data_IF_887984648522
#
_entry.id   IF_887984648522
#
_cell.length_a   1.000
_cell.length_b   1.000
_cell.length_c   1.000
_cell.angle_alpha   90.00
_cell.angle_beta   90.00
_cell.angle_gamma   90.00
#
_symmetry.space_group_name_H-M   'P 1'
#
loop_
_entity.id
_entity.type
_entity.pdbx_description
1 polymer ?
#
# COMPACT_ATOMS: atom_id res chain seq x y z
N UNK A 1 -29.88 15.31 -55.60
CA UNK A 1 -31.02 15.18 -54.58
C UNK A 1 -30.92 14.15 -53.79
N UNK A 2 -30.45 14.01 -53.01
CA UNK A 2 -30.59 12.58 -52.04
C UNK A 2 -32.01 12.64 -51.11
N UNK A 3 -32.71 13.99 -51.11
CA UNK A 3 -34.29 13.93 -50.81
C UNK A 3 -34.04 15.50 -49.41
N UNK A 4 -32.92 15.64 -48.91
CA UNK A 4 -32.84 16.92 -48.03
C UNK A 4 -33.30 18.08 -48.57
N UNK A 5 -34.00 19.16 -48.22
CA UNK A 5 -34.51 20.46 -48.90
C UNK A 5 -32.84 21.22 -48.67
N UNK A 6 -32.51 21.91 -49.83
CA UNK A 6 -31.39 22.56 -49.50
C UNK A 6 -31.08 23.50 -48.72
N UNK A 7 -32.42 23.76 -48.05
CA UNK A 7 -32.11 25.24 -47.35
C UNK A 7 -31.94 24.48 -45.38
N UNK A 8 -31.31 23.37 -45.54
CA UNK A 8 -31.87 22.09 -44.48
C UNK A 8 -30.54 21.40 -44.61
N UNK A 9 -29.88 21.63 -45.68
CA UNK A 9 -28.63 20.55 -46.05
C UNK A 9 -27.29 21.14 -46.17
N UNK A 10 -26.52 20.60 -45.65
CA UNK A 10 -24.80 21.36 -45.60
C UNK A 10 -24.22 20.95 -46.63
N UNK A 11 -24.60 20.11 -47.30
CA UNK A 11 -23.61 19.76 -48.31
C UNK A 11 -24.94 19.41 -49.91
N UNK A 12 -25.46 20.48 -50.43
CA UNK A 12 -26.48 20.84 -51.58
C UNK A 12 -26.33 20.12 -52.77
N UNK A 13 -25.02 20.12 -53.10
CA UNK A 13 -24.37 19.20 -54.35
C UNK A 13 -23.50 18.40 -54.26
N UNK A 14 -23.56 17.33 -53.14
CA UNK A 14 -23.05 15.88 -52.26
C UNK A 14 -25.09 15.25 -52.38
N UNK A 15 -25.16 14.19 -53.30
CA UNK A 15 -26.30 13.58 -52.98
C UNK A 15 -26.41 12.39 -52.05
N UNK A 16 -24.81 12.17 -51.29
CA UNK A 16 -24.62 11.21 -50.26
C UNK A 16 -24.27 11.56 -49.05
N UNK A 17 -24.36 13.14 -48.69
CA UNK A 17 -24.05 13.95 -47.33
C UNK A 17 -25.19 14.70 -47.22
N UNK A 18 -25.58 14.88 -45.67
CA UNK A 18 -26.11 16.03 -45.86
C UNK A 18 -25.95 16.67 -44.29
N UNK A 19 -25.28 16.30 -43.44
CA UNK A 19 -24.93 16.09 -42.39
C UNK A 19 -23.27 16.87 -42.06
N UNK A 20 -23.25 17.91 -40.65
CA UNK A 20 -22.15 18.64 -40.82
C UNK A 20 -22.20 18.67 -39.14
N UNK A 21 -22.29 18.16 -38.42
CA UNK A 21 -22.12 18.08 -36.61
C UNK A 21 -21.64 18.86 -36.22
N UNK A 22 -20.45 18.98 -36.51
CA UNK A 22 -19.30 19.90 -35.66
C UNK A 22 -19.05 21.24 -36.32
N UNK A 23 -19.67 21.33 -37.67
CA UNK A 23 -19.53 22.31 -38.71
C UNK A 23 -17.79 22.77 -39.31
N UNK A 24 -16.91 22.17 -38.89
CA UNK A 24 -15.77 21.98 -39.84
C UNK A 24 -15.85 21.83 -41.28
N UNK A 25 -16.42 21.58 -41.96
CA UNK A 25 -17.50 21.90 -43.59
C UNK A 25 -16.64 20.21 -44.24
N UNK A 26 -16.46 19.13 -43.32
CA UNK A 26 -16.28 17.99 -43.86
C UNK A 26 -17.70 17.33 -43.25
N UNK A 27 -18.26 16.30 -44.14
CA UNK A 27 -19.59 15.45 -44.00
C UNK A 27 -19.73 14.28 -43.09
N UNK A 28 -20.55 14.27 -42.20
CA UNK A 28 -20.58 13.04 -40.85
C UNK A 28 -20.42 11.88 -41.50
N UNK A 29 -20.66 11.57 -43.16
CA UNK A 29 -20.21 10.24 -43.61
C UNK A 29 -18.53 9.66 -43.71
N UNK A 30 -17.71 10.88 -44.23
CA UNK A 30 -16.45 10.81 -44.10
C UNK A 30 -15.86 11.80 -42.71
N UNK A 31 -16.23 11.97 -41.67
CA UNK A 31 -15.78 12.71 -41.09
C UNK A 31 -15.25 11.13 -39.96
N UNK A 32 -13.89 11.93 -39.22
CA UNK A 32 -13.57 10.71 -38.51
C UNK A 32 -13.71 11.25 -36.95
N UNK A 33 -14.23 12.53 -36.86
CA UNK A 33 -14.48 13.00 -36.06
C UNK A 33 -15.90 13.71 -35.55
N UNK A 34 -16.78 12.78 -35.81
CA UNK A 34 -18.21 13.70 -36.30
C UNK A 34 -18.60 14.87 -35.59
N UNK A 35 -18.62 15.03 -34.10
CA UNK A 35 -18.75 16.16 -33.21
C UNK A 35 -17.39 17.19 -32.90
N UNK A 36 -16.55 16.78 -33.27
CA UNK A 36 -15.04 17.89 -33.54
C UNK A 36 -14.76 17.92 -31.64
N UNK A 37 -14.81 16.94 -30.98
CA UNK A 37 -14.62 16.89 -29.67
C UNK A 37 -13.18 16.52 -29.61
N UNK A 38 -12.72 16.23 -30.06
CA UNK A 38 -11.12 15.76 -30.42
C UNK A 38 -10.80 14.10 -29.88
N UNK A 39 -11.94 13.47 -30.19
CA UNK A 39 -12.11 12.00 -30.08
C UNK A 39 -12.38 11.52 -31.34
N UNK A 40 -11.87 10.30 -31.93
CA UNK A 40 -12.41 9.87 -33.39
C UNK A 40 -13.31 8.68 -33.02
N UNK A 41 -14.52 9.11 -34.01
CA UNK A 41 -15.71 8.11 -33.75
C UNK A 41 -15.53 6.45 -33.23
N UNK A 42 -14.68 6.04 -33.37
CA UNK A 42 -14.18 4.60 -33.07
C UNK A 42 -13.68 4.32 -31.50
N UNK A 43 -13.44 5.39 -30.92
CA UNK A 43 -12.80 5.35 -29.79
C UNK A 43 -13.90 6.15 -28.54
N UNK A 44 -14.99 6.48 -29.26
CA UNK A 44 -15.96 7.69 -28.80
C UNK A 44 -17.23 7.20 -28.54
N UNK A 45 -17.66 6.81 -26.66
CA UNK A 45 -18.88 6.15 -26.79
C UNK A 45 -20.11 6.91 -27.36
N UNK A 46 -20.10 8.20 -27.90
CA UNK A 46 -21.18 8.99 -28.14
C UNK A 46 -20.53 10.22 -29.08
N UNK A 47 -20.68 9.45 -30.60
CA UNK A 47 -20.14 10.25 -31.72
C UNK A 47 -20.95 11.49 -31.98
N UNK A 48 -21.76 11.82 -31.50
CA UNK A 48 -22.53 13.21 -31.70
C UNK A 48 -22.73 13.97 -30.63
N UNK A 49 -22.41 13.64 -29.49
CA UNK A 49 -22.20 14.70 -28.20
C UNK A 49 -21.06 14.96 -28.41
N UNK A 50 -20.46 16.39 -28.55
CA UNK A 50 -19.12 16.75 -28.53
C UNK A 50 -18.65 16.72 -26.99
N UNK A 51 -19.84 16.52 -25.68
CA UNK A 51 -19.74 16.96 -24.36
C UNK A 51 -18.91 15.97 -23.75
N UNK A 52 -19.32 14.28 -24.52
CA UNK A 52 -19.29 13.21 -23.94
C UNK A 52 -18.67 12.57 -24.92
N UNK A 53 -18.06 11.45 -24.34
CA UNK A 53 -16.80 10.57 -25.11
C UNK A 53 -16.58 9.77 -24.38
N UNK A 54 -16.93 8.96 -23.09
CA UNK A 54 -17.23 7.77 -22.16
C UNK A 54 -17.98 7.39 -21.83
N UNK A 55 -18.25 6.35 -21.43
CA UNK A 55 -19.26 5.18 -21.27
C UNK A 55 -18.60 4.06 -20.35
N UNK A 56 -18.29 4.33 -19.06
CA UNK A 56 -17.75 3.39 -18.21
C UNK A 56 -17.83 2.05 -18.19
N UNK A 57 -18.95 2.18 -17.65
CA UNK A 57 -20.18 0.55 -17.33
C UNK A 57 -21.05 0.87 -18.12
N UNK A 58 -21.02 1.25 -19.67
CA UNK A 58 -21.46 0.69 -20.87
C UNK A 58 -23.26 0.61 -20.75
N UNK A 59 -23.24 1.00 -20.01
CA UNK A 59 -24.81 1.59 -19.95
C UNK A 59 -26.19 2.41 -20.57
N UNK A 60 -25.07 3.00 -21.43
CA UNK A 60 -25.23 3.80 -22.41
C UNK A 60 -25.96 5.44 -22.25
N UNK A 61 -25.41 5.65 -20.58
CA UNK A 61 -24.96 7.16 -19.71
C UNK A 61 -23.67 7.63 -20.18
N UNK A 62 -23.59 8.59 -20.40
CA UNK A 62 -22.34 8.96 -20.46
C UNK A 62 -21.45 9.70 -19.10
N UNK A 63 -20.66 9.83 -19.03
CA UNK A 63 -19.53 9.74 -17.63
C UNK A 63 -19.80 11.02 -16.88
N UNK A 64 -20.04 11.81 -18.03
CA UNK A 64 -20.06 13.58 -17.40
C UNK A 64 -22.16 13.51 -16.81
N UNK A 65 -22.43 13.16 -17.46
CA UNK A 65 -24.51 12.79 -16.46
C UNK A 65 -23.96 11.71 -15.82
N UNK A 66 -23.77 10.74 -15.72
CA UNK A 66 -23.78 9.57 -15.00
C UNK A 66 -23.18 9.64 -13.41
N UNK A 67 -24.25 9.46 -12.29
CA UNK A 67 -24.23 9.03 -11.41
C UNK A 67 -23.62 8.08 -10.23
N UNK A 68 -23.35 6.81 -11.32
CA UNK A 68 -22.76 5.71 -10.68
C UNK A 68 -21.79 5.00 -11.95
N UNK A 69 -20.76 6.02 -12.40
CA UNK A 69 -20.16 5.93 -13.77
C UNK A 69 -19.30 4.31 -14.06
N UNK A 70 -19.23 3.25 -12.81
CA UNK A 70 -18.36 2.35 -13.39
C UNK A 70 -19.97 0.83 -12.93
N UNK A 71 -20.75 1.76 -12.00
CA UNK A 71 -22.33 0.45 -12.45
C UNK A 71 -22.12 -0.25 -11.14
N UNK A 72 -21.41 -0.16 -10.31
CA UNK A 72 -21.41 -1.13 -9.19
C UNK A 72 -22.21 -1.00 -8.25
N UNK A 73 -23.03 0.05 -8.35
CA UNK A 73 -24.59 0.34 -7.35
C UNK A 73 -24.20 1.42 -6.10
N UNK A 74 -22.99 2.12 -5.86
CA UNK A 74 -22.79 3.32 -5.10
C UNK A 74 -22.41 4.76 -6.16
N UNK A 75 -23.00 5.35 -5.75
CA UNK A 75 -22.80 6.98 -6.36
C UNK A 75 -21.75 7.84 -6.36
N UNK A 76 -21.14 8.14 -7.60
CA UNK A 76 -20.00 8.80 -7.00
C UNK A 76 -19.11 9.29 -6.55
N UNK A 77 -20.09 10.19 -5.45
CA UNK A 77 -19.99 10.87 -4.35
C UNK A 77 -19.91 10.17 -3.19
N UNK A 78 -20.35 8.97 -3.18
CA UNK A 78 -20.08 8.06 -2.07
C UNK A 78 -19.18 7.26 -2.43
N UNK A 79 -18.73 6.70 -3.62
CA UNK A 79 -17.88 5.55 -3.57
C UNK A 79 -16.13 6.24 -3.79
N UNK A 80 -15.63 5.56 -3.32
CA UNK A 80 -13.56 5.62 -3.41
C UNK A 80 -13.38 5.65 -4.58
N UNK A 81 -13.51 4.52 -5.07
CA UNK A 81 -13.35 4.69 -6.48
C UNK A 81 -13.88 4.78 -7.82
N UNK A 82 -14.50 5.79 -8.11
CA UNK A 82 -15.46 5.79 -9.02
C UNK A 82 -15.56 4.79 -10.63
N UNK A 83 -13.96 4.38 -10.47
CA UNK A 83 -13.81 3.62 -11.75
C UNK A 83 -13.48 2.19 -11.72
N UNK A 84 -13.79 1.85 -10.88
CA UNK A 84 -13.89 0.14 -10.55
C UNK A 84 -14.71 -0.59 -9.90
N UNK A 85 -15.70 -1.21 -10.88
CA UNK A 85 -16.68 -1.78 -10.38
C UNK A 85 -16.56 -3.04 -9.21
N UNK A 86 -15.39 -3.12 -8.95
CA UNK A 86 -15.09 -4.32 -7.70
C UNK A 86 -14.51 -3.48 -6.44
N UNK A 87 -14.83 -2.71 -6.17
CA UNK A 87 -13.68 -1.46 -4.94
C UNK A 87 -15.00 -2.40 -4.01
N UNK A 88 -16.50 -2.10 -4.62
CA UNK A 88 -17.73 -2.08 -3.44
C UNK A 88 -17.82 -0.86 -2.59
N UNK A 89 -17.52 -0.10 -2.75
CA UNK A 89 -17.35 1.41 -2.50
C UNK A 89 -16.10 1.62 -0.67
N UNK A 90 -15.20 0.39 -1.20
CA UNK A 90 -14.13 0.30 -0.17
C UNK A 90 -12.58 0.92 -0.71
N UNK A 91 -12.56 1.73 0.44
CA UNK A 91 -10.97 2.56 0.35
C UNK A 91 -9.82 0.81 0.12
N UNK A 92 -8.69 1.01 -0.82
CA UNK A 92 -7.59 0.07 -1.06
C UNK A 92 -7.20 0.25 -1.82
N UNK A 93 -6.39 1.16 -0.80
CA UNK A 93 -5.02 2.12 -1.53
C UNK A 93 -4.18 1.70 -2.17
N UNK A 94 -3.97 0.32 -2.19
CA UNK A 94 -2.81 -0.55 -2.71
C UNK A 94 -2.73 -1.68 -3.52
N UNK A 95 -4.17 -2.20 -3.76
CA UNK A 95 -4.80 -3.12 -4.31
C UNK A 95 -4.53 -4.63 -3.42
N UNK A 96 -4.32 -4.32 -2.57
CA UNK A 96 -3.67 -5.67 -1.69
C UNK A 96 -4.84 -6.91 -1.36
N UNK A 97 -6.13 -6.01 -1.25
CA UNK A 97 -7.16 -7.23 -1.06
C UNK A 97 -7.98 -6.66 0.50
N UNK A 98 -7.22 -5.95 0.91
CA UNK A 98 -7.29 -5.18 2.30
C UNK A 98 -7.80 -4.05 2.47
N UNK A 99 -9.50 -3.88 2.88
CA UNK A 99 -9.69 -2.20 2.83
C UNK A 99 -9.00 -1.30 3.70
N UNK A 100 -8.25 0.00 3.54
CA UNK A 100 -7.45 0.85 4.07
C UNK A 100 -7.87 0.83 5.91
N UNK A 101 -9.35 1.43 6.29
CA UNK A 101 -9.72 0.68 7.45
C UNK A 101 -8.91 -0.24 8.24
N UNK A 102 -8.89 -1.42 7.96
CA UNK A 102 -8.74 -2.97 7.87
C UNK A 102 -6.94 -3.18 7.98
N UNK A 103 -6.50 -2.57 6.71
CA UNK A 103 -5.13 -2.66 6.61
C UNK A 103 -4.16 -1.83 7.76
N UNK A 104 -2.97 -2.65 8.23
CA UNK A 104 -1.86 -2.33 9.01
C UNK A 104 -0.35 -1.96 8.00
N UNK A 105 -0.73 -1.63 6.40
CA UNK A 105 -0.23 -1.06 6.00
C UNK A 105 -0.62 -0.42 4.82
N UNK A 106 -1.39 0.40 4.80
CA UNK A 106 -2.86 1.15 3.74
C UNK A 106 -2.26 1.93 2.76
N UNK A 107 -0.92 1.43 2.36
CA UNK A 107 -0.05 1.92 1.05
C UNK A 107 0.34 0.97 0.02
N UNK A 108 1.17 0.28 1.26
CA UNK A 108 2.20 -0.77 0.52
C UNK A 108 1.53 -2.20 0.73
N UNK A 109 1.39 -3.05 -0.29
CA UNK A 109 0.71 -4.59 -0.85
C UNK A 109 0.93 -5.20 0.33
N UNK A 110 0.29 -6.10 1.25
CA UNK A 110 0.69 -6.99 2.42
C UNK A 110 -0.55 -7.49 2.43
N UNK A 111 -1.15 -8.23 1.73
CA UNK A 111 -2.60 -9.26 1.70
C UNK A 111 -2.54 -9.95 3.21
N UNK A 112 -1.04 -10.48 3.73
CA UNK A 112 -0.98 -11.33 4.32
C UNK A 112 -0.77 -10.80 6.19
N UNK A 113 -1.14 -9.52 5.97
CA UNK A 113 -0.87 -8.45 6.92
C UNK A 113 -0.53 -8.94 8.41
N UNK A 114 1.13 -9.32 7.58
CA UNK A 114 2.19 -9.98 9.14
C UNK A 114 2.42 -8.78 9.72
N UNK A 115 1.91 -8.83 11.25
CA UNK A 115 2.75 -7.67 12.47
C UNK A 115 3.28 -8.64 13.50
N UNK A 116 4.88 -8.96 13.25
CA UNK A 116 5.79 -10.10 14.62
C UNK A 116 5.29 -9.42 15.34
N UNK A 117 5.68 -8.17 15.94
CA UNK A 117 6.07 -7.09 17.15
C UNK A 117 4.66 -6.71 17.97
N UNK A 118 3.72 -6.75 17.19
CA UNK A 118 2.42 -6.25 17.46
C UNK A 118 2.06 -5.04 17.53
N UNK A 119 2.44 -4.19 17.24
CA UNK A 119 2.30 -2.32 17.40
C UNK A 119 1.36 -1.55 16.61
N UNK A 120 0.87 -2.27 15.39
CA UNK A 120 -0.31 -2.17 15.05
C UNK A 120 0.10 -2.05 13.53
N UNK A 121 1.33 -1.60 13.22
CA UNK A 121 2.04 -1.84 11.97
C UNK A 121 2.78 -2.79 11.31
N UNK A 122 2.16 -3.17 9.89
CA UNK A 122 2.37 -4.36 9.28
C UNK A 122 3.94 -4.17 8.60
N UNK A 123 4.67 -5.73 9.17
CA UNK A 123 6.61 -6.00 8.97
C UNK A 123 6.39 -4.93 7.56
N UNK A 124 5.48 -4.39 6.17
CA UNK A 124 6.17 -4.11 5.13
C UNK A 124 6.17 -2.81 5.02
N UNK A 125 5.40 -2.04 6.14
CA UNK A 125 5.70 -0.45 6.09
C UNK A 125 6.22 0.13 7.77
N UNK A 126 6.74 -0.86 8.38
CA UNK A 126 6.83 -0.79 9.85
C UNK A 126 8.66 -0.38 9.54
N UNK A 127 8.95 0.32 8.72
CA UNK A 127 9.92 1.26 8.85
C UNK A 127 10.54 1.36 10.64
N UNK A 128 10.05 1.58 11.34
CA UNK A 128 9.95 1.97 12.93
C UNK A 128 11.73 1.17 13.16
N UNK A 129 12.62 2.23 13.55
CA UNK A 129 13.80 2.30 14.60
C UNK A 129 13.79 1.24 15.31
N UNK A 130 14.94 0.09 15.23
CA UNK A 130 15.15 -0.74 15.98
C UNK A 130 14.89 -0.52 17.85
N UNK A 131 14.43 -0.67 18.81
CA UNK A 131 13.38 -0.59 19.70
C UNK A 131 14.25 -1.53 21.03
N UNK A 132 15.65 -1.45 21.55
CA UNK A 132 15.82 -2.54 22.37
C UNK A 132 15.69 -1.92 23.48
N UNK A 133 14.93 -3.05 24.19
CA UNK A 133 14.46 -2.52 25.85
C UNK A 133 15.35 -2.54 26.98
N UNK A 134 15.76 -1.64 27.26
CA UNK A 134 16.76 -1.13 28.45
C UNK A 134 16.83 -2.12 29.64
N UNK A 135 15.68 -2.55 30.06
CA UNK A 135 15.76 -3.43 31.11
C UNK A 135 14.99 -4.86 31.36
N UNK A 136 14.98 -5.86 31.96
CA UNK A 136 14.10 -6.82 31.68
C UNK A 136 14.60 -7.29 33.28
N UNK A 137 13.08 -8.44 33.55
CA UNK A 137 13.19 -9.12 35.27
C UNK A 137 13.04 -10.63 34.70
N UNK A 138 14.21 -11.46 34.44
CA UNK A 138 14.18 -12.34 34.34
C UNK A 138 13.82 -13.45 35.54
N UNK A 139 12.18 -13.36 36.19
CA UNK A 139 12.32 -13.63 38.22
C UNK A 139 11.22 -14.93 38.42
N UNK A 140 10.95 -15.42 36.42
CA UNK A 140 9.64 -16.17 36.29
C UNK A 140 8.56 -16.12 36.38
N UNK A 141 7.77 -15.14 36.42
CA UNK A 141 6.66 -14.58 36.91
C UNK A 141 5.84 -14.75 35.43
N UNK A 142 6.10 -15.02 34.07
CA UNK A 142 5.90 -14.27 32.71
C UNK A 142 5.78 -13.10 31.98
N UNK A 143 6.21 -12.33 32.89
CA UNK A 143 6.77 -10.27 32.88
C UNK A 143 7.83 -10.54 32.24
N UNK A 144 7.87 -9.71 31.31
CA UNK A 144 9.49 -9.34 30.99
C UNK A 144 10.15 -10.34 31.61
N UNK A 145 10.10 -11.67 31.41
CA UNK A 145 10.85 -12.61 31.54
C UNK A 145 12.19 -12.90 30.48
N UNK A 146 11.98 -12.15 29.40
CA UNK A 146 13.42 -12.40 28.15
C UNK A 146 13.75 -10.69 28.16
N UNK A 147 14.41 -10.87 27.67
CA UNK A 147 15.14 -9.31 26.31
C UNK A 147 14.34 -8.76 25.35
N UNK A 148 13.72 -8.08 25.11
CA UNK A 148 12.71 -7.64 24.21
C UNK A 148 13.51 -6.68 23.15
N UNK A 149 13.87 -6.83 21.77
CA UNK A 149 14.14 -6.10 20.81
C UNK A 149 13.11 -6.08 19.83
N UNK A 150 12.38 -4.82 19.77
CA UNK A 150 11.23 -4.78 18.97
C UNK A 150 11.94 -4.58 17.62
N UNK A 151 11.18 -5.28 16.18
CA UNK A 151 11.61 -5.67 14.86
C UNK A 151 13.14 -5.57 14.74
N UNK A 152 13.62 -6.10 15.60
CA UNK A 152 14.95 -7.34 15.34
C UNK A 152 14.69 -9.05 14.31
N UNK A 153 13.34 -9.12 13.99
CA UNK A 153 12.83 -10.38 13.10
C UNK A 153 13.00 -9.70 12.01
N UNK A 154 12.93 -8.10 11.41
CA UNK A 154 13.14 -7.67 10.25
C UNK A 154 14.65 -8.05 9.63
N UNK A 155 15.66 -8.07 10.59
CA UNK A 155 16.81 -8.38 10.16
C UNK A 155 17.49 -10.04 10.96
N UNK A 156 16.98 -10.77 10.25
CA UNK A 156 17.19 -12.20 10.08
C UNK A 156 18.84 -12.62 10.14
N UNK A 157 19.43 -11.85 9.50
CA UNK A 157 20.96 -11.62 9.86
C UNK A 157 21.95 -10.86 10.62
N UNK A 158 21.33 -10.30 11.52
CA UNK A 158 21.40 -9.46 12.81
C UNK A 158 22.59 -10.62 13.66
N UNK A 159 23.33 -10.27 14.23
CA UNK A 159 24.14 -10.40 15.01
C UNK A 159 24.15 -9.86 16.31
N UNK A 160 23.53 -10.07 17.50
CA UNK A 160 23.38 -9.98 18.70
C UNK A 160 24.24 -10.07 20.00
N UNK A 161 24.98 -8.86 20.28
CA UNK A 161 25.79 -9.81 21.15
C UNK A 161 25.97 -8.83 22.52
N UNK A 162 25.99 -9.26 23.26
CA UNK A 162 25.90 -8.99 25.00
C UNK A 162 26.88 -9.54 25.69
N UNK A 163 28.00 -8.15 26.50
CA UNK A 163 29.24 -8.27 27.10
C UNK A 163 28.77 -8.22 28.61
N UNK A 164 29.34 -8.55 29.66
CA UNK A 164 29.56 -8.20 31.03
C UNK A 164 30.41 -6.77 31.44
N UNK A 165 29.95 -5.89 32.71
CA UNK A 165 31.20 -4.83 32.63
C UNK A 165 32.96 -5.10 32.65
N UNK A 166 33.31 -6.43 32.84
CA UNK A 166 34.56 -6.37 32.25
C UNK A 166 35.10 -6.73 30.86
N UNK A 167 34.18 -6.37 29.49
CA UNK A 167 34.24 -6.69 28.56
C UNK A 167 33.93 -7.70 28.38
N UNK A 168 33.74 -9.11 29.18
CA UNK A 168 33.14 -10.52 28.28
C UNK A 168 31.84 -10.63 27.78
N UNK A 169 31.68 -10.99 26.35
CA UNK A 169 30.75 -11.80 26.11
C UNK A 169 30.10 -13.09 26.44
N UNK A 170 28.66 -12.50 27.35
CA UNK A 170 27.95 -13.87 27.79
C UNK A 170 27.03 -13.97 27.28
N UNK A 171 26.61 -13.23 26.08
CA UNK A 171 25.60 -13.94 25.21
C UNK A 171 25.59 -13.71 23.89
N UNK A 172 25.39 -14.30 22.89
CA UNK A 172 25.61 -14.12 21.15
C UNK A 172 24.99 -14.74 20.59
N UNK A 173 24.07 -14.23 19.92
CA UNK A 173 23.04 -15.26 18.71
C UNK A 173 23.08 -14.36 17.29
N UNK A 174 23.06 -15.46 16.27
CA UNK A 174 22.33 -14.62 15.04
C UNK A 174 21.11 -14.72 15.18
N UNK A 175 20.28 -14.01 14.50
CA UNK A 175 19.05 -14.03 14.26
C UNK A 175 18.08 -14.08 15.71
N UNK A 176 17.96 -13.04 16.32
CA UNK A 176 17.66 -13.15 17.95
C UNK A 176 16.28 -12.92 17.67
N UNK A 177 15.66 -14.20 18.63
CA UNK A 177 14.10 -14.58 18.84
C UNK A 177 13.68 -14.00 19.86
N UNK A 178 13.78 -13.16 20.77
CA UNK A 178 13.33 -12.40 22.05
C UNK A 178 13.29 -13.56 23.36
N UNK A 179 14.25 -14.21 23.04
CA UNK A 179 13.86 -15.81 23.85
C UNK A 179 15.37 -15.64 25.12
N UNK A 180 15.84 -14.60 25.18
CA UNK A 180 17.29 -14.87 25.72
C UNK A 180 16.60 -14.41 27.66
N UNK A 181 16.70 -15.33 28.45
CA UNK A 181 16.29 -15.30 30.07
C UNK A 181 17.28 -14.80 30.55
N UNK A 182 18.18 -14.10 29.90
CA UNK A 182 19.58 -13.63 31.05
C UNK A 182 20.51 -15.01 31.74
N UNK A 183 21.27 -15.71 30.82
CA UNK A 183 21.39 -16.94 30.90
C UNK A 183 22.53 -16.61 30.11
N UNK A 184 24.18 -16.99 30.64
CA UNK A 184 25.08 -17.56 29.99
C UNK A 184 25.05 -18.21 28.45
N UNK A 185 25.75 -18.15 27.89
CA UNK A 185 26.22 -18.85 26.51
C UNK A 185 26.28 -20.04 26.58
N UNK A 186 26.24 -20.57 27.84
CA UNK A 186 26.72 -22.26 27.94
C UNK A 186 25.55 -22.43 28.50
N UNK A 187 24.53 -22.02 28.56
CA UNK A 187 23.32 -22.26 29.81
C UNK A 187 23.16 -22.67 30.76
N UNK A 188 23.76 -22.68 31.35
CA UNK A 188 24.27 -23.21 33.02
C UNK A 188 24.05 -22.70 34.04
N UNK A 189 24.21 -21.54 34.03
CA UNK A 189 23.92 -20.50 34.57
C UNK A 189 23.44 -19.23 34.74
N UNK A 190 22.32 -18.41 35.94
CA UNK A 190 21.82 -17.43 35.32
C UNK A 190 23.07 -16.10 35.32
N UNK A 191 23.02 -14.82 34.16
CA UNK A 191 23.81 -14.25 34.61
C UNK A 191 23.20 -13.37 36.12
N UNK A 192 24.21 -12.68 37.20
CA UNK A 192 24.00 -11.73 38.28
C UNK A 192 22.80 -10.84 37.92
N UNK A 193 21.45 -11.28 38.91
CA UNK A 193 20.49 -10.18 38.80
C UNK A 193 21.29 -8.83 39.15
N UNK A 194 20.72 -7.80 39.27
CA UNK A 194 20.68 -6.41 39.31
C UNK A 194 22.48 -6.08 38.77
N UNK A 195 22.55 -6.81 37.30
CA UNK A 195 23.93 -5.74 36.45
C UNK A 195 23.43 -5.20 35.29
N UNK A 196 24.68 -4.31 35.34
CA UNK A 196 24.56 -3.18 33.86
C UNK A 196 25.36 -4.08 33.01
N UNK A 197 25.06 -4.55 31.74
CA UNK A 197 25.11 -4.84 30.87
C UNK A 197 25.79 -3.97 29.49
N UNK A 198 26.43 -4.22 28.54
CA UNK A 198 26.44 -3.68 27.48
C UNK A 198 25.96 -4.06 26.02
N UNK A 199 25.29 -3.94 25.06
CA UNK A 199 24.81 -4.76 24.09
C UNK A 199 25.35 -3.77 22.89
N UNK A 200 25.76 -5.02 21.73
CA UNK A 200 25.70 -4.80 20.45
C UNK A 200 25.01 -5.09 19.18
N UNK A 201 24.59 -5.01 18.76
CA UNK A 201 23.31 -5.35 17.69
C UNK A 201 23.73 -4.90 15.79
N UNK A 202 24.26 -6.01 15.27
CA UNK A 202 25.19 -5.80 13.88
C UNK A 202 23.73 -5.99 13.07
N UNK A 203 23.38 -5.33 12.23
CA UNK A 203 21.95 -5.97 11.96
C UNK A 203 21.61 -6.64 10.52
N UNK A 204 23.06 -6.52 9.54
CA UNK A 204 23.45 -6.93 8.32
C UNK A 204 24.32 -8.36 8.55
N UNK A 205 24.94 -8.06 9.66
CA UNK A 205 25.74 -9.37 9.99
C UNK A 205 27.04 -9.17 9.71
N UNK A 206 27.93 -7.87 9.06
CA UNK A 206 28.86 -7.41 8.34
C UNK A 206 30.03 -7.38 9.14
N UNK A 207 29.77 -7.39 10.95
CA UNK A 207 31.22 -7.19 11.62
C UNK A 207 30.63 -5.10 11.83
N UNK A 208 30.16 -4.83 11.22
CA UNK A 208 29.61 -3.11 12.45
C UNK A 208 28.69 -3.33 12.73
N UNK A 209 28.69 -3.07 13.95
CA UNK A 209 27.32 -2.90 14.80
C UNK A 209 26.82 -1.41 14.57
N UNK A 210 25.47 -1.19 13.92
CA UNK A 210 24.54 0.02 13.96
C UNK A 210 24.11 0.28 14.94
N UNK A 211 23.66 -0.69 16.20
CA UNK A 211 22.88 -0.19 17.62
C UNK A 211 23.53 -0.99 18.49
N UNK A 212 23.91 0.14 19.30
CA UNK A 212 24.55 -0.36 20.96
C UNK A 212 24.48 0.18 22.26
N UNK A 213 24.17 0.10 23.44
CA UNK A 213 24.07 0.47 24.29
C UNK A 213 23.89 -0.73 25.82
N UNK A 214 23.54 0.04 26.78
CA UNK A 214 23.28 -0.86 27.92
C UNK A 214 21.72 -0.95 28.22
N UNK A 215 21.79 -2.36 29.13
CA UNK A 215 21.05 -3.64 29.40
C UNK A 215 21.23 -3.55 30.52
N UNK A 216 20.05 -3.26 31.58
CA UNK A 216 20.19 -3.86 32.87
C UNK A 216 19.30 -4.83 33.74
N UNK A 217 19.59 -6.23 33.63
CA UNK A 217 18.88 -7.09 34.37
C UNK A 217 18.53 -6.74 35.86
N UNK A 218 17.40 -6.48 36.19
CA UNK A 218 16.64 -5.74 37.53
C UNK A 218 16.63 -7.18 37.97
N UNK A 219 16.51 -7.17 39.73
CA UNK A 219 16.38 -8.57 40.16
C UNK A 219 15.20 -8.10 40.83
N UNK A 220 14.33 -9.09 41.33
CA UNK A 220 13.39 -8.73 42.85
C UNK A 220 14.19 -8.90 44.40
#
# INVERSE_FOLDING_TARGET
GDGVLNADDAFPMDATEATDTDGDGTGDNMDTDIDGDGVLNADDAFPLDATENTDTDGDGTGDNTDADIDGDGILNADDFNPYDVNDNGISDMDDDGIADAEDNCPTAYNPEQEDRDRDGLGDVCDTAQLNVAQTFTPNGDGINDTWIIYNIENYPNSLVQVYNSWGKEVFATRNYQNNWDGRYKDLGAKLPDAGSYYYRIDLDGDGQPEQEGWLYIASR
#
